data_IF_275184676890
#
_entry.id   IF_275184676890
#
_cell.length_a   1.000
_cell.length_b   1.000
_cell.length_c   1.000
_cell.angle_alpha   90.00
_cell.angle_beta   90.00
_cell.angle_gamma   90.00
#
_symmetry.space_group_name_H-M   'P 1'
#
loop_
_entity.id
_entity.type
_entity.pdbx_description
1 polymer ?
#
# COMPACT_ATOMS: atom_id res chain seq x y z
N UNK A 1 3.44 -21.73 -9.00
CA UNK A 1 3.11 -20.73 -8.07
C UNK A 1 1.53 -22.00 -7.37
N UNK A 2 1.62 -21.46 -6.15
CA UNK A 2 0.16 -22.49 -6.20
C UNK A 2 -0.84 -21.58 -5.62
N UNK A 3 -1.32 -20.66 -6.31
CA UNK A 3 -1.67 -19.50 -6.49
C UNK A 3 -2.64 -18.99 -4.97
N UNK A 4 -2.07 -19.26 -3.96
CA UNK A 4 -2.01 -18.66 -2.61
C UNK A 4 -2.02 -17.48 -2.03
N UNK A 5 -2.82 -16.66 -1.49
CA UNK A 5 -2.95 -15.42 -0.64
C UNK A 5 -1.25 -15.71 -0.14
N UNK A 6 -0.32 -14.58 0.41
CA UNK A 6 0.17 -14.47 1.54
C UNK A 6 -0.19 -13.40 2.63
N UNK A 7 0.32 -14.38 3.79
CA UNK A 7 -0.09 -13.33 5.17
C UNK A 7 1.67 -13.61 5.84
N UNK A 8 2.32 -12.23 5.73
CA UNK A 8 3.59 -12.06 6.42
C UNK A 8 3.01 -11.25 8.31
N UNK A 9 3.71 -12.02 9.37
CA UNK A 9 3.96 -11.90 10.52
C UNK A 9 5.47 -11.14 10.24
N UNK A 10 5.57 -9.87 10.37
CA UNK A 10 6.75 -9.02 10.23
C UNK A 10 7.25 -8.55 11.40
N UNK A 11 8.69 -9.14 11.37
CA UNK A 11 9.49 -8.99 13.28
C UNK A 11 10.72 -8.62 13.22
N UNK A 12 11.27 -7.49 12.12
CA UNK A 12 12.62 -8.03 11.57
C UNK A 12 13.13 -6.29 11.83
N UNK A 13 14.37 -5.99 12.98
CA UNK A 13 15.10 -5.12 13.24
C UNK A 13 16.13 -4.76 12.21
N UNK A 14 16.18 -5.26 10.94
CA UNK A 14 16.69 -5.20 9.46
C UNK A 14 17.69 -6.41 9.13
N UNK A 15 18.50 -5.89 8.22
CA UNK A 15 19.59 -7.12 7.31
C UNK A 15 20.61 -7.23 8.61
N UNK A 16 21.27 -8.01 8.49
CA UNK A 16 22.28 -8.73 9.00
C UNK A 16 23.57 -7.48 8.48
N UNK A 17 24.27 -6.53 9.16
CA UNK A 17 25.47 -5.85 8.70
C UNK A 17 26.46 -6.48 8.85
N UNK A 18 26.78 -7.65 9.08
CA UNK A 18 27.81 -8.63 9.68
C UNK A 18 29.15 -8.42 8.49
N UNK A 19 30.22 -8.34 8.65
CA UNK A 19 31.03 -8.55 6.99
C UNK A 19 31.17 -9.76 6.78
N UNK A 20 30.74 -10.98 7.41
CA UNK A 20 30.23 -12.08 6.52
C UNK A 20 29.17 -12.43 6.10
N UNK A 21 28.11 -11.67 6.58
CA UNK A 21 26.76 -11.74 5.83
C UNK A 21 26.80 -10.87 4.47
N UNK A 22 27.35 -10.03 4.69
CA UNK A 22 27.76 -9.23 3.64
C UNK A 22 28.66 -9.97 2.41
N UNK A 23 29.67 -10.59 2.83
CA UNK A 23 30.51 -11.09 1.83
C UNK A 23 29.59 -12.13 1.44
N UNK A 24 28.86 -12.89 2.35
CA UNK A 24 28.17 -13.98 1.44
C UNK A 24 26.15 -13.76 0.76
N UNK A 25 26.29 -12.44 0.38
CA UNK A 25 26.04 -11.88 -0.56
C UNK A 25 24.14 -11.90 0.16
N UNK A 26 24.75 -11.37 1.13
CA UNK A 26 22.66 -11.29 1.94
C UNK A 26 22.08 -10.25 1.57
N UNK A 27 22.85 -9.01 0.61
CA UNK A 27 21.83 -8.14 -0.22
C UNK A 27 20.86 -8.61 -1.59
N UNK A 28 22.11 -9.45 -1.87
CA UNK A 28 21.25 -9.90 -3.61
C UNK A 28 19.82 -10.96 -3.12
N UNK A 29 20.39 -11.24 -1.51
CA UNK A 29 18.95 -12.08 -1.29
C UNK A 29 17.90 -11.05 -1.15
N UNK A 30 18.20 -10.18 -0.21
CA UNK A 30 17.33 -9.13 0.07
C UNK A 30 17.03 -8.24 -1.60
N UNK A 31 17.31 -8.20 -2.37
CA UNK A 31 16.99 -8.06 -3.76
C UNK A 31 16.08 -8.87 -4.46
N UNK A 32 16.60 -10.01 -4.45
CA UNK A 32 15.40 -11.47 -4.60
C UNK A 32 13.95 -11.28 -4.03
N UNK A 33 13.64 -10.86 -2.71
CA UNK A 33 12.63 -10.35 -1.92
C UNK A 33 11.67 -9.68 -2.46
N UNK A 34 11.97 -8.62 -2.94
CA UNK A 34 11.65 -7.50 -3.65
C UNK A 34 11.55 -7.96 -5.22
N UNK A 35 12.14 -8.74 -5.74
CA UNK A 35 11.69 -9.15 -7.23
C UNK A 35 10.50 -10.04 -7.28
N UNK A 36 10.53 -10.86 -6.14
CA UNK A 36 9.45 -11.86 -5.68
C UNK A 36 7.99 -11.06 -5.92
N UNK A 37 7.72 -10.03 -4.71
CA UNK A 37 7.22 -9.36 -4.67
C UNK A 37 6.23 -8.58 -6.09
N UNK A 38 7.37 -8.46 -6.81
CA UNK A 38 6.60 -7.24 -7.97
C UNK A 38 5.95 -8.39 -9.14
N UNK A 39 7.06 -9.54 -9.27
CA UNK A 39 6.29 -10.83 -9.82
C UNK A 39 4.95 -11.35 -9.22
N UNK A 40 4.30 -11.23 -7.97
CA UNK A 40 3.52 -11.82 -7.22
C UNK A 40 1.77 -11.32 -8.13
N UNK A 41 0.92 -11.92 -7.72
CA UNK A 41 -0.42 -11.60 -8.37
C UNK A 41 -1.60 -11.97 -7.27
N UNK A 42 -1.48 -12.61 -6.18
CA UNK A 42 -2.57 -12.83 -5.22
C UNK A 42 -2.03 -11.70 -3.87
N UNK A 43 -3.44 -11.89 -3.31
CA UNK A 43 -3.16 -10.87 -2.20
C UNK A 43 -2.40 -10.50 -1.01
N UNK A 44 -1.10 -10.34 -0.70
CA UNK A 44 0.22 -10.03 0.31
C UNK A 44 -0.72 -9.03 1.30
N UNK A 45 -0.62 -9.92 2.47
CA UNK A 45 -0.95 -9.41 3.61
C UNK A 45 -0.02 -8.96 4.71
N UNK A 46 1.10 -7.95 4.84
CA UNK A 46 1.96 -7.32 6.03
C UNK A 46 1.59 -7.33 7.13
N UNK A 47 1.68 -7.66 8.77
CA UNK A 47 1.24 -7.22 9.34
C UNK A 47 2.28 -7.69 10.66
N UNK A 48 2.00 -6.06 10.93
CA UNK A 48 3.56 -6.08 12.31
C UNK A 48 2.16 -6.63 13.82
N UNK A 49 2.99 -7.93 14.35
CA UNK A 49 1.83 -8.58 15.52
C UNK A 49 2.00 -7.37 16.90
N UNK A 50 1.78 -7.83 18.04
CA UNK A 50 2.13 -7.52 19.42
C UNK A 50 3.81 -7.20 19.33
N UNK A 51 4.23 -6.51 20.50
CA UNK A 51 5.63 -5.93 20.63
C UNK A 51 6.20 -6.42 19.80
N UNK A 52 6.07 -6.37 18.42
CA UNK A 52 7.07 -6.65 17.15
C UNK A 52 7.68 -4.90 16.37
N UNK A 53 8.39 -5.45 15.75
CA UNK A 53 8.97 -4.28 15.12
C UNK A 53 9.51 -4.89 13.55
N UNK A 54 9.57 -3.72 13.05
CA UNK A 54 9.76 -3.82 11.49
C UNK A 54 10.97 -1.96 11.24
N UNK A 55 12.16 -2.42 11.33
CA UNK A 55 13.25 -1.16 10.69
C UNK A 55 14.17 -1.61 9.38
N UNK A 56 14.35 -0.09 9.62
CA UNK A 56 15.28 0.09 8.34
C UNK A 56 15.32 -0.69 7.11
N UNK A 57 15.95 -1.29 6.47
CA UNK A 57 16.10 -2.29 5.03
C UNK A 57 14.91 -3.05 5.07
N UNK A 58 14.95 -3.70 6.28
CA UNK A 58 13.52 -4.71 6.43
C UNK A 58 12.32 -4.47 6.26
N UNK A 59 11.88 -3.04 6.47
CA UNK A 59 10.81 -2.14 5.68
C UNK A 59 11.21 -2.46 4.65
N UNK A 60 11.91 -1.62 4.23
CA UNK A 60 12.06 -1.57 2.65
C UNK A 60 11.92 -2.72 1.80
N UNK A 61 12.26 -3.77 1.68
CA UNK A 61 12.14 -4.75 1.43
C UNK A 61 10.24 -5.69 1.37
N UNK A 62 9.67 -4.59 2.48
CA UNK A 62 8.00 -5.75 2.29
C UNK A 62 7.57 -4.52 2.34
N UNK A 63 7.24 -3.49 2.06
CA UNK A 63 6.73 -2.26 2.03
C UNK A 63 5.83 -2.23 0.30
N UNK A 64 4.22 -1.32 0.86
CA UNK A 64 3.21 -2.03 -0.15
C UNK A 64 3.39 -1.64 -1.53
N UNK A 65 4.32 -0.27 -1.22
CA UNK A 65 4.88 0.31 -2.72
C UNK A 65 5.28 -0.40 -4.10
N UNK A 66 5.95 -1.57 -3.40
CA UNK A 66 6.61 -2.75 -4.33
C UNK A 66 5.62 -3.07 -5.37
N UNK A 67 4.52 -3.30 -4.68
CA UNK A 67 3.26 -3.84 -5.68
C UNK A 67 2.12 -3.21 -4.82
N UNK A 68 1.54 -2.14 -5.21
CA UNK A 68 0.03 -1.82 -4.62
C UNK A 68 -0.99 -2.06 -5.12
N UNK A 69 -1.16 -2.92 -6.35
CA UNK A 69 -2.23 -3.39 -6.82
C UNK A 69 -2.32 -5.08 -5.92
N UNK A 70 -1.49 -5.32 -5.12
CA UNK A 70 -1.77 -6.98 -4.52
C UNK A 70 -1.35 -6.93 -2.86
N UNK A 71 -0.65 -5.49 -2.27
CA UNK A 71 0.24 -5.77 -1.08
C UNK A 71 -0.17 -4.57 -0.18
N UNK A 72 -0.77 -4.79 0.72
CA UNK A 72 -1.18 -4.41 1.95
C UNK A 72 -0.51 -4.47 3.51
N UNK A 73 -0.75 -3.49 3.94
CA UNK A 73 0.38 -3.02 5.30
C UNK A 73 -0.64 -2.82 6.37
N UNK A 74 -0.22 -3.44 7.29
CA UNK A 74 -1.09 -3.46 9.03
C UNK A 74 -0.24 -3.58 10.04
N UNK A 75 -0.79 -2.72 11.53
CA UNK A 75 0.48 -2.91 12.68
C UNK A 75 -0.90 -2.89 13.62
N UNK A 76 -0.04 -3.59 14.59
CA UNK A 76 -1.07 -4.23 15.92
C UNK A 76 -0.83 -2.41 17.13
N UNK A 77 -2.20 -2.05 17.11
CA UNK A 77 -2.68 -1.14 17.72
C UNK A 77 -1.61 -1.00 18.97
N UNK A 78 -0.70 0.34 19.38
CA UNK A 78 -0.16 0.40 20.71
C UNK A 78 1.19 0.16 20.69
N UNK A 79 1.28 -1.19 20.50
CA UNK A 79 2.34 -1.98 20.58
C UNK A 79 3.46 -2.44 19.70
N UNK A 80 3.10 -2.28 18.22
CA UNK A 80 3.50 -2.58 17.35
C UNK A 80 4.67 -1.04 17.33
N UNK A 81 5.81 -1.50 16.79
CA UNK A 81 7.07 -0.11 16.76
C UNK A 81 7.56 -0.63 15.04
N UNK A 82 7.87 0.77 14.29
CA UNK A 82 8.49 0.82 13.31
C UNK A 82 8.95 1.97 12.94
N UNK A 83 10.26 1.83 11.58
CA UNK A 83 10.73 3.29 11.85
C UNK A 83 12.35 2.62 10.96
N UNK A 84 12.88 4.06 10.58
CA UNK A 84 14.41 3.75 10.26
C UNK A 84 15.08 3.07 10.90
N UNK A 85 15.46 3.54 11.88
CA UNK A 85 16.07 2.54 13.45
C UNK A 85 15.44 2.69 14.28
N UNK A 86 16.13 1.85 15.44
CA UNK A 86 16.12 1.70 16.85
C UNK A 86 15.92 3.05 17.37
N UNK A 87 15.30 3.41 18.42
CA UNK A 87 14.93 4.41 19.35
C UNK A 87 16.11 4.78 19.72
N UNK A 88 17.03 3.32 20.31
CA UNK A 88 18.51 4.30 20.78
C UNK A 88 19.53 5.01 19.65
N UNK A 89 19.17 4.45 18.47
CA UNK A 89 20.42 4.82 17.03
C UNK A 89 19.97 6.15 16.87
N UNK A 90 18.32 6.42 16.90
CA UNK A 90 17.92 7.73 17.04
C UNK A 90 18.30 8.79 18.17
N UNK A 91 18.22 8.49 18.77
CA UNK A 91 18.18 9.36 20.13
C UNK A 91 20.11 9.48 19.72
N UNK A 92 21.13 8.52 19.69
CA UNK A 92 21.84 9.17 19.81
C UNK A 92 22.62 9.54 18.53
N UNK A 93 22.34 9.66 17.39
CA UNK A 93 22.22 10.69 16.25
C UNK A 93 21.53 11.96 15.96
N UNK A 94 20.61 12.01 16.79
CA UNK A 94 19.84 13.12 16.72
C UNK A 94 19.35 13.99 18.01
N UNK A 95 19.68 13.74 19.34
CA UNK A 95 19.46 14.00 20.32
C UNK A 95 20.79 13.67 21.42
N UNK A 96 21.70 14.20 20.96
CA UNK A 96 23.20 13.98 21.19
C UNK A 96 23.16 15.41 22.83
N UNK A 97 24.12 14.57 23.58
CA UNK A 97 24.26 15.23 25.19
C UNK A 97 24.45 16.80 25.09
N UNK A 98 24.38 17.35 24.22
CA UNK A 98 24.19 18.77 23.82
C UNK A 98 22.79 19.07 24.41
N UNK A 99 21.74 18.45 23.52
CA UNK A 99 20.79 19.09 23.54
C UNK A 99 20.13 18.11 24.43
N UNK A 100 20.27 17.03 24.95
CA UNK A 100 20.15 16.73 26.44
C UNK A 100 20.68 17.73 27.51
N UNK A 101 21.39 18.78 27.88
CA UNK A 101 21.81 19.79 28.39
C UNK A 101 20.87 20.69 28.33
N UNK A 102 20.68 20.91 26.98
CA UNK A 102 19.79 22.31 26.57
C UNK A 102 18.24 21.88 27.20
N UNK A 103 17.75 20.90 27.34
CA UNK A 103 16.41 20.41 27.74
C UNK A 103 16.84 19.91 28.94
N UNK A 104 17.76 19.76 30.23
CA UNK A 104 17.71 19.77 31.77
C UNK A 104 17.83 20.85 31.77
N UNK A 105 18.37 21.76 31.39
CA UNK A 105 18.54 23.68 31.74
C UNK A 105 17.20 24.39 31.78
N UNK A 106 16.20 23.89 30.77
CA UNK A 106 14.69 24.20 30.48
C UNK A 106 13.77 23.70 31.17
N UNK A 107 14.02 22.69 32.13
CA UNK A 107 13.23 21.63 32.69
C UNK A 107 13.19 21.35 34.18
N UNK A 108 14.62 21.15 34.46
CA UNK A 108 15.21 21.08 36.04
C UNK A 108 15.48 22.47 36.56
N UNK A 109 14.39 22.15 37.64
CA UNK A 109 14.15 23.59 38.48
C UNK A 109 15.52 24.11 39.20
N UNK A 110 16.46 22.77 39.82
CA UNK A 110 17.78 23.03 40.56
C UNK A 110 18.72 23.96 39.50
N UNK A 111 18.73 23.13 38.01
CA UNK A 111 19.61 24.27 37.02
C UNK A 111 19.04 25.24 37.10
N UNK A 112 17.82 25.27 36.74
CA UNK A 112 17.30 26.41 36.32
C UNK A 112 17.29 28.10 37.14
N UNK A 113 17.20 27.31 38.85
CA UNK A 113 17.96 28.21 39.76
C UNK A 113 19.15 28.19 39.48
N UNK A 114 20.14 27.46 39.13
CA UNK A 114 21.61 27.85 39.07
C UNK A 114 21.91 28.63 38.34
N UNK A 115 21.12 28.45 36.90
CA UNK A 115 21.49 29.60 36.15
C UNK A 115 20.79 30.89 36.16
N UNK A 116 19.77 31.51 37.00
CA UNK A 116 19.31 32.45 37.06
C UNK A 116 20.31 32.87 38.52
N UNK A 117 21.16 32.31 39.24
CA UNK A 117 21.48 32.59 40.43
C UNK A 117 23.60 33.21 39.68
N UNK A 118 23.78 32.31 38.34
CA UNK A 118 24.73 32.89 37.19
C UNK A 118 24.82 34.74 36.78
N UNK A 119 23.27 34.57 36.83
CA UNK A 119 23.49 35.69 36.08
C UNK A 119 23.30 37.16 36.97
N UNK A 120 23.26 36.91 38.03
CA UNK A 120 23.12 37.79 39.40
C UNK A 120 24.73 38.14 39.14
N UNK A 121 24.91 39.41 39.80
CA UNK A 121 26.05 39.52 39.83
C UNK A 121 27.15 39.37 41.14
N UNK A 122 28.07 38.17 40.94
CA UNK A 122 28.47 37.59 41.77
C UNK A 122 30.50 37.26 41.97
N UNK A 123 30.59 37.35 42.79
CA UNK A 123 32.13 37.35 43.02
C UNK A 123 33.07 35.80 42.02
N UNK A 124 34.10 36.04 42.00
CA UNK A 124 34.72 34.88 40.77
C UNK A 124 34.99 33.26 41.47
N UNK A 125 34.80 33.42 43.04
CA UNK A 125 34.81 32.67 43.79
C UNK A 125 33.50 31.48 44.01
N UNK A 126 32.11 32.24 44.31
CA UNK A 126 30.99 31.98 43.83
C UNK A 126 30.41 31.77 42.43
N UNK A 127 30.96 32.19 41.27
CA UNK A 127 30.90 31.83 40.23
C UNK A 127 31.32 30.15 39.55
N UNK A 128 32.64 30.28 40.59
CA UNK A 128 33.07 28.75 39.98
C UNK A 128 32.37 27.59 40.87
N UNK A 129 32.27 27.83 41.89
CA UNK A 129 31.36 27.13 42.59
C UNK A 129 29.99 26.74 41.97
N UNK A 130 29.39 27.50 41.65
CA UNK A 130 28.54 27.50 40.72
C UNK A 130 28.30 26.68 39.81
N UNK A 131 29.63 26.76 38.63
CA UNK A 131 29.40 26.22 37.57
C UNK A 131 29.52 24.77 37.83
N UNK A 132 30.67 24.70 39.00
CA UNK A 132 31.28 23.17 39.82
C UNK A 132 30.00 22.29 40.12
N UNK A 133 28.64 23.08 40.65
CA UNK A 133 27.53 23.07 40.96
C UNK A 133 26.54 22.23 39.38
N UNK A 134 26.68 23.17 38.50
CA UNK A 134 25.84 22.82 37.84
C UNK A 134 26.40 21.82 36.93
N UNK A 135 27.84 21.62 36.72
CA UNK A 135 28.62 20.47 36.31
C UNK A 135 27.76 19.08 36.77
N UNK A 136 28.14 18.98 37.84
CA UNK A 136 27.51 17.38 38.92
C UNK A 136 26.16 17.46 38.72
N UNK A 137 25.30 18.43 38.65
CA UNK A 137 23.97 17.96 38.50
C UNK A 137 23.40 17.52 37.22
N UNK A 138 24.43 18.02 36.02
CA UNK A 138 24.13 17.72 34.54
C UNK A 138 24.49 16.38 34.51
N UNK A 139 25.79 15.84 35.10
CA UNK A 139 26.17 14.58 35.22
C UNK A 139 25.47 13.56 35.81
N UNK A 140 25.08 14.15 36.97
CA UNK A 140 23.95 12.99 37.54
C UNK A 140 22.44 12.68 36.98
N UNK A 141 22.01 13.69 36.32
CA UNK A 141 20.84 14.08 35.70
C UNK A 141 21.18 13.12 33.99
N UNK A 142 22.25 13.34 33.30
CA UNK A 142 22.44 12.32 32.27
C UNK A 142 21.88 11.04 31.77
N UNK A 143 21.97 9.92 32.59
CA UNK A 143 21.17 8.72 32.05
C UNK A 143 20.08 8.76 32.32
N UNK A 144 19.06 9.56 32.89
CA UNK A 144 17.88 9.58 33.31
C UNK A 144 17.39 10.53 31.80
N UNK A 145 17.93 11.46 31.68
CA UNK A 145 17.75 12.19 30.48
C UNK A 145 17.62 11.26 28.83
N UNK A 146 19.10 10.81 29.42
CA UNK A 146 19.25 9.32 27.80
C UNK A 146 17.98 8.33 27.93
N UNK A 147 17.39 7.86 28.62
CA UNK A 147 16.17 7.02 29.08
C UNK A 147 15.50 7.90 28.38
N UNK A 148 14.73 9.29 28.94
CA UNK A 148 14.13 10.39 28.30
C UNK A 148 14.48 10.33 26.62
N UNK A 149 14.91 10.82 26.02
CA UNK A 149 15.56 10.88 24.72
C UNK A 149 14.97 9.48 24.16
N UNK A 150 15.18 8.21 24.97
CA UNK A 150 14.54 7.14 23.83
C UNK A 150 13.78 7.10 23.98
N UNK A 151 12.98 7.23 24.78
CA UNK A 151 11.30 7.25 24.87
C UNK A 151 10.34 8.09 23.78
N UNK A 152 11.00 9.36 23.66
CA UNK A 152 10.64 11.07 22.88
C UNK A 152 10.92 9.72 21.50
N UNK A 153 12.11 9.28 21.05
CA UNK A 153 12.16 8.80 20.08
C UNK A 153 11.16 7.82 19.33
N UNK A 154 10.98 6.82 20.54
CA UNK A 154 10.10 5.63 20.44
C UNK A 154 8.75 6.19 20.44
N UNK A 155 8.44 7.49 20.37
CA UNK A 155 6.99 7.92 20.07
C UNK A 155 6.47 8.12 18.66
N UNK A 156 7.82 8.66 17.97
CA UNK A 156 7.72 8.86 16.95
C UNK A 156 7.54 7.17 16.22
N UNK A 157 7.85 6.12 16.62
CA UNK A 157 7.67 4.96 15.75
C UNK A 157 6.28 4.41 16.24
N UNK A 158 4.96 5.26 16.57
CA UNK A 158 4.10 4.44 17.07
C UNK A 158 3.13 3.78 15.43
N UNK A 159 2.04 3.27 15.65
CA UNK A 159 1.94 2.71 14.41
C UNK A 159 0.38 4.15 14.21
N UNK A 160 0.18 4.39 14.90
CA UNK A 160 -0.65 6.36 14.80
C UNK A 160 -0.56 6.53 14.30
N UNK A 161 1.43 7.11 14.42
CA UNK A 161 1.83 7.74 13.24
C UNK A 161 2.12 6.93 11.97
N UNK A 162 2.23 5.79 11.55
CA UNK A 162 2.61 4.92 9.92
C UNK A 162 0.98 5.21 9.68
N UNK A 163 0.09 5.02 10.13
CA UNK A 163 -1.11 5.47 9.78
C UNK A 163 -1.38 7.09 8.96
N UNK A 164 -0.84 7.75 9.87
CA UNK A 164 -0.76 9.35 9.46
C UNK A 164 -0.36 9.48 8.42
N UNK A 165 0.89 8.53 8.29
CA UNK A 165 1.81 8.75 7.33
C UNK A 165 1.35 8.13 6.17
N UNK A 166 0.24 7.64 6.14
CA UNK A 166 -0.19 6.83 4.75
C UNK A 166 0.54 5.01 4.86
N UNK A 167 1.91 4.96 5.40
CA UNK A 167 2.43 3.90 5.09
C UNK A 167 1.58 2.54 5.61
N UNK A 168 0.70 2.44 6.36
CA UNK A 168 -0.25 1.28 6.60
C UNK A 168 -1.63 1.65 6.59
N UNK A 169 -2.21 0.78 5.74
CA UNK A 169 -3.96 0.75 5.60
C UNK A 169 -4.61 0.84 7.00
N UNK A 170 -4.42 0.18 7.87
CA UNK A 170 -4.78 0.68 9.15
C UNK A 170 -4.20 -0.23 10.60
N UNK A 171 -4.71 0.63 11.47
CA UNK A 171 -4.05 -0.07 13.23
C UNK A 171 -5.32 -1.36 12.98
N UNK A 172 -5.18 -2.59 14.27
CA UNK A 172 -6.03 -3.24 13.92
C UNK A 172 -5.30 -3.87 15.24
N UNK A 173 -6.31 -4.14 16.24
CA UNK A 173 -6.38 -4.84 17.84
C UNK A 173 -6.37 -6.56 17.62
N UNK A 174 -4.73 -6.79 17.54
CA UNK A 174 -5.08 -8.50 18.16
C UNK A 174 -5.32 -8.90 18.54
N UNK A 175 -6.29 -8.76 19.28
CA UNK A 175 -7.39 -10.13 19.87
C UNK A 175 -8.74 -9.87 18.80
N UNK A 176 -9.44 -9.31 18.02
CA UNK A 176 -9.66 -8.90 16.63
C UNK A 176 -9.01 -9.44 15.84
N UNK A 177 -8.04 -9.33 15.55
CA UNK A 177 -7.00 -9.61 13.82
C UNK A 177 -7.53 -10.50 12.71
N UNK A 178 -7.82 -11.60 13.82
CA UNK A 178 -8.37 -12.95 13.07
C UNK A 178 -9.89 -12.56 12.03
N UNK A 179 -10.64 -12.03 12.98
CA UNK A 179 -11.83 -11.92 12.64
C UNK A 179 -12.24 -10.89 11.15
N UNK A 180 -10.84 -9.49 11.80
CA UNK A 180 -10.29 -8.56 10.70
C UNK A 180 -10.04 -9.44 9.21
N UNK A 181 -9.04 -10.12 9.38
CA UNK A 181 -8.22 -11.08 8.30
C UNK A 181 -8.84 -11.62 7.69
N UNK A 182 -9.75 -12.36 7.80
CA UNK A 182 -10.52 -13.15 7.35
C UNK A 182 -11.81 -12.85 6.67
N UNK A 183 -12.36 -11.22 6.89
CA UNK A 183 -13.09 -10.61 6.08
C UNK A 183 -12.58 -10.16 4.77
N UNK A 184 -11.22 -9.21 5.85
CA UNK A 184 -10.20 -8.84 4.55
C UNK A 184 -10.04 -9.52 3.47
N UNK A 185 -9.51 -10.94 3.70
CA UNK A 185 -8.59 -11.76 3.01
C UNK A 185 -10.24 -12.28 2.03
N UNK A 186 -11.26 -12.67 2.52
CA UNK A 186 -12.64 -12.78 1.57
C UNK A 186 -12.48 -12.14 0.21
N UNK A 187 -13.24 -10.23 1.31
CA UNK A 187 -12.66 -9.81 0.29
C UNK A 187 -12.26 -9.18 -0.70
N UNK A 188 -10.49 -9.37 -0.59
CA UNK A 188 -9.42 -9.84 -1.66
C UNK A 188 -10.03 -10.46 -2.68
N UNK A 189 -9.98 -11.68 -2.33
CA UNK A 189 -10.22 -12.90 -3.19
C UNK A 189 -11.55 -12.51 -3.85
N UNK A 190 -12.76 -12.29 -3.32
CA UNK A 190 -13.61 -11.92 -4.28
C UNK A 190 -13.33 -10.59 -5.52
N UNK A 191 -12.29 -9.46 -5.07
CA UNK A 191 -12.17 -8.18 -5.54
C UNK A 191 -11.50 -8.91 -7.15
N UNK A 192 -10.45 -10.00 -6.63
CA UNK A 192 -9.23 -9.93 -7.60
C UNK A 192 -9.61 -11.16 -8.10
N UNK A 193 -11.06 -11.99 -7.90
CA UNK A 193 -11.66 -12.84 -8.94
C UNK A 193 -12.41 -11.89 -10.39
N UNK A 194 -13.04 -11.10 -9.78
CA UNK A 194 -13.31 -9.68 -10.68
C UNK A 194 -12.42 -9.15 -10.97
N UNK A 195 -11.29 -8.70 -10.44
CA UNK A 195 -10.21 -8.04 -11.19
C UNK A 195 -9.88 -8.23 -12.85
N UNK A 196 -9.79 -10.24 -12.43
CA UNK A 196 -8.90 -11.27 -13.41
C UNK A 196 -10.36 -11.51 -14.33
N UNK A 197 -11.69 -11.61 -14.25
CA UNK A 197 -12.74 -11.19 -15.44
C UNK A 197 -12.63 -9.77 -16.09
N UNK A 198 -12.28 -9.03 -15.56
CA UNK A 198 -12.67 -7.57 -15.94
C UNK A 198 -11.03 -7.43 -16.98
N UNK A 199 -9.59 -8.06 -16.56
CA UNK A 199 -8.81 -8.00 -17.36
C UNK A 199 -8.76 -8.97 -18.52
N UNK A 200 -9.32 -10.04 -18.65
CA UNK A 200 -9.59 -10.98 -19.66
C UNK A 200 -10.74 -11.07 -20.40
N UNK A 201 -11.41 -9.72 -20.10
CA UNK A 201 -12.43 -9.23 -21.05
C UNK A 201 -11.82 -8.18 -21.60
N UNK A 202 -11.13 -7.24 -21.32
CA UNK A 202 -10.48 -6.17 -22.06
C UNK A 202 -9.34 -6.92 -23.24
N UNK A 203 -8.69 -7.80 -22.84
CA UNK A 203 -8.00 -8.66 -23.78
C UNK A 203 -8.56 -9.19 -24.95
N UNK A 204 -9.71 -9.48 -24.71
CA UNK A 204 -10.59 -9.49 -26.17
C UNK A 204 -10.30 -8.68 -27.14
N UNK A 205 -10.01 -7.39 -27.24
CA UNK A 205 -9.65 -6.63 -27.66
C UNK A 205 -8.05 -5.95 -28.37
N UNK A 206 -7.65 -7.10 -28.59
CA UNK A 206 -6.18 -7.10 -28.85
C UNK A 206 -5.38 -5.57 -29.38
N UNK A 207 -6.21 -4.38 -29.45
CA UNK A 207 -5.77 -3.31 -29.77
C UNK A 207 -5.83 -2.44 -28.49
N UNK A 208 -6.82 -2.69 -27.49
CA UNK A 208 -7.14 -1.52 -26.58
C UNK A 208 -5.58 -2.45 -25.44
N UNK A 209 -5.71 -0.60 -24.61
CA UNK A 209 -4.91 -0.98 -23.75
C UNK A 209 -5.28 -1.59 -22.55
N UNK A 210 -4.92 -2.49 -22.08
CA UNK A 210 -5.61 -3.80 -21.29
C UNK A 210 -5.62 -2.98 -19.81
N UNK A 211 -6.74 -3.32 -19.47
CA UNK A 211 -7.19 -2.71 -17.59
C UNK A 211 -6.21 -2.85 -16.73
N UNK A 212 -5.26 -2.00 -16.01
CA UNK A 212 -4.24 -2.18 -14.91
C UNK A 212 -4.99 -2.61 -13.81
N UNK A 213 -4.95 -3.47 -12.60
CA UNK A 213 -5.24 -4.38 -11.69
C UNK A 213 -6.26 -3.20 -10.75
N UNK A 214 -5.28 -2.05 -10.60
CA UNK A 214 -5.91 -0.73 -9.71
C UNK A 214 -6.75 0.43 -10.66
N UNK A 215 -6.54 0.54 -12.14
CA UNK A 215 -7.92 0.97 -12.99
C UNK A 215 -8.89 -0.26 -12.43
N UNK A 216 -9.19 -1.35 -12.83
CA UNK A 216 -9.67 -2.70 -12.24
C UNK A 216 -10.85 -2.03 -11.09
N UNK A 217 -9.62 -2.02 -10.08
CA UNK A 217 -10.38 -1.23 -8.72
C UNK A 217 -10.86 -0.18 -8.54
N UNK A 218 -10.89 0.50 -9.18
CA UNK A 218 -11.37 2.17 -9.47
C UNK A 218 -12.58 1.87 -10.20
N UNK A 219 -12.82 1.11 -11.09
CA UNK A 219 -14.23 1.09 -11.82
C UNK A 219 -15.01 0.23 -10.91
N UNK A 220 -14.52 -1.04 -10.07
CA UNK A 220 -15.15 -1.70 -9.50
C UNK A 220 -16.10 -0.58 -8.26
N UNK A 221 -14.94 0.38 -7.93
CA UNK A 221 -15.67 1.19 -6.74
C UNK A 221 -16.52 2.47 -7.39
N UNK A 222 -16.37 2.21 -8.60
CA UNK A 222 -17.45 3.48 -9.55
C UNK A 222 -18.74 2.82 -9.79
N UNK A 223 -18.58 1.28 -9.97
CA UNK A 223 -19.87 0.67 -9.80
C UNK A 223 -20.86 0.35 -8.22
N UNK A 224 -20.05 0.12 -8.01
CA UNK A 224 -20.34 0.04 -6.54
C UNK A 224 -21.19 1.40 -5.49
N UNK A 225 -20.21 2.89 -6.34
CA UNK A 225 -21.08 4.18 -5.91
C UNK A 225 -22.31 4.39 -7.04
N UNK A 226 -22.54 3.97 -7.89
CA UNK A 226 -23.16 4.23 -8.83
C UNK A 226 -24.90 3.09 -8.08
N UNK A 227 -25.01 2.25 -7.52
CA UNK A 227 -25.75 1.44 -6.76
C UNK A 227 -26.66 2.12 -6.31
N UNK A 228 -27.61 2.38 -5.87
CA UNK A 228 -28.71 2.75 -5.02
C UNK A 228 -28.30 2.26 -3.33
N UNK A 229 -28.35 3.78 -2.03
CA UNK A 229 -27.98 3.62 -0.52
C UNK A 229 -26.34 3.53 -0.78
N UNK A 230 -25.84 2.89 -1.39
CA UNK A 230 -24.13 3.16 -1.50
C UNK A 230 -23.20 3.83 -1.53
N UNK A 231 -22.03 4.11 -0.16
CA UNK A 231 -21.32 5.31 0.13
C UNK A 231 -19.90 5.49 0.09
N UNK A 232 -18.77 6.39 -0.20
CA UNK A 232 -17.64 6.21 -0.21
C UNK A 232 -17.49 5.64 0.99
N UNK A 233 -17.53 5.77 2.30
CA UNK A 233 -17.32 5.16 3.61
C UNK A 233 -17.81 3.72 3.69
N UNK A 234 -18.52 3.16 2.77
CA UNK A 234 -19.18 1.74 3.29
C UNK A 234 -18.35 1.17 2.25
N UNK A 235 -17.41 1.83 0.93
CA UNK A 235 -16.49 0.81 0.21
C UNK A 235 -15.30 0.41 0.94
N UNK A 236 -15.12 0.60 2.23
CA UNK A 236 -14.41 0.34 3.23
C UNK A 236 -14.87 -0.85 3.64
N UNK A 237 -15.51 -1.14 4.16
CA UNK A 237 -16.46 -2.11 5.02
C UNK A 237 -16.52 -3.15 4.52
N UNK A 238 -15.23 -4.02 4.60
CA UNK A 238 -15.20 -5.83 3.83
C UNK A 238 -16.54 -6.25 3.49
N UNK A 239 -17.44 -6.36 4.70
CA UNK A 239 -18.85 -7.18 4.92
C UNK A 239 -19.59 -6.75 3.97
N UNK A 240 -19.87 -5.45 3.84
CA UNK A 240 -20.54 -4.35 3.18
C UNK A 240 -20.63 -4.84 1.74
N UNK A 241 -18.98 -4.33 1.80
CA UNK A 241 -18.73 -5.03 -0.10
C UNK A 241 -19.24 -6.36 -0.72
N UNK A 242 -18.53 -7.20 0.17
CA UNK A 242 -18.78 -8.38 -0.30
C UNK A 242 -20.85 -9.13 0.16
N UNK A 243 -21.36 -8.28 0.50
CA UNK A 243 -22.66 -8.45 1.05
C UNK A 243 -22.99 -7.92 -0.36
N UNK A 244 -22.67 -6.92 -0.97
CA UNK A 244 -22.88 -5.72 -2.16
C UNK A 244 -22.82 -6.98 -3.54
N UNK A 245 -21.20 -7.10 -3.42
CA UNK A 245 -20.86 -8.10 -4.79
C UNK A 245 -21.90 -9.28 -4.63
N UNK A 246 -22.18 -10.18 -3.31
CA UNK A 246 -23.17 -11.42 -3.93
C UNK A 246 -24.61 -11.09 -4.24
N UNK A 247 -25.02 -9.64 -3.64
CA UNK A 247 -26.40 -9.47 -4.39
C UNK A 247 -26.35 -8.71 -5.69
N UNK A 248 -25.02 -8.34 -5.76
CA UNK A 248 -25.17 -7.45 -7.52
C UNK A 248 -24.22 -8.91 -8.50
N UNK A 249 -24.19 -9.71 -8.16
CA UNK A 249 -23.44 -10.78 -9.01
C UNK A 249 -23.95 -10.70 -10.63
N UNK A 250 -25.05 -11.20 -10.59
CA UNK A 250 -25.53 -10.89 -12.08
C UNK A 250 -25.07 -9.34 -12.96
N UNK A 251 -25.51 -8.50 -12.19
CA UNK A 251 -25.60 -7.17 -12.67
C UNK A 251 -23.63 -6.99 -12.84
N UNK A 252 -23.03 -7.38 -12.08
CA UNK A 252 -21.37 -7.69 -12.26
C UNK A 252 -20.96 -8.10 -13.29
N UNK A 253 -21.65 -9.32 -13.57
CA UNK A 253 -21.10 -10.34 -15.04
C UNK A 253 -21.56 -9.49 -15.88
N UNK A 254 -22.92 -9.09 -16.08
CA UNK A 254 -23.47 -8.09 -16.76
C UNK A 254 -22.77 -6.89 -17.32
N UNK A 255 -21.85 -6.46 -16.53
CA UNK A 255 -21.20 -4.96 -16.64
C UNK A 255 -19.74 -5.45 -17.29
N UNK A 256 -19.11 -6.55 -16.66
CA UNK A 256 -18.29 -7.22 -17.61
C UNK A 256 -18.15 -7.35 -18.54
N UNK A 257 -19.73 -8.11 -19.87
CA UNK A 257 -19.69 -8.65 -20.90
C UNK A 257 -19.93 -6.82 -21.71
N UNK A 258 -20.06 -6.16 -20.65
CA UNK A 258 -20.74 -5.05 -21.64
C UNK A 258 -19.86 -4.11 -21.76
N UNK A 259 -18.54 -4.35 -20.72
CA UNK A 259 -17.06 -3.65 -21.04
C UNK A 259 -16.07 -4.76 -22.42
N UNK A 260 -16.20 -5.87 -22.34
CA UNK A 260 -15.78 -6.84 -23.62
C UNK A 260 -16.80 -6.27 -24.72
N UNK A 261 -17.66 -6.35 -24.98
CA UNK A 261 -18.34 -5.54 -25.99
C UNK A 261 -17.71 -4.19 -26.62
N UNK A 262 -17.76 -3.64 -25.33
CA UNK A 262 -17.31 -2.24 -25.64
C UNK A 262 -16.13 -2.37 -26.04
N UNK A 263 -14.94 -2.86 -25.29
CA UNK A 263 -13.69 -3.22 -26.09
C UNK A 263 -13.57 -3.55 -27.17
N UNK A 264 -14.11 -4.57 -28.07
CA UNK A 264 -14.02 -5.24 -28.99
C UNK A 264 -14.93 -4.18 -29.92
N UNK A 265 -15.93 -3.20 -29.63
CA UNK A 265 -16.27 -2.06 -30.71
C UNK A 265 -15.29 -0.92 -30.52
N UNK A 266 -14.66 -0.72 -30.13
CA UNK A 266 -13.20 0.07 -29.96
C UNK A 266 -11.93 0.20 -30.77
N UNK A 267 -11.85 -1.19 -30.86
CA UNK A 267 -11.05 -2.20 -31.75
C UNK A 267 -11.27 -2.26 -32.97
N UNK A 268 -12.35 -2.48 -33.36
CA UNK A 268 -13.27 -2.47 -34.72
C UNK A 268 -13.15 -0.64 -35.11
N UNK A 269 -13.44 0.34 -34.37
CA UNK A 269 -13.44 1.68 -34.94
C UNK A 269 -12.31 2.06 -34.94
N UNK A 270 -11.09 1.90 -33.86
CA UNK A 270 -9.63 2.02 -34.25
C UNK A 270 -8.97 1.22 -35.91
N UNK A 271 -9.70 0.27 -36.27
CA UNK A 271 -9.35 -0.34 -37.18
C UNK A 271 -9.61 0.46 -38.71
N UNK A 272 -10.97 0.75 -38.29
CA UNK A 272 -11.55 1.28 -39.58
C UNK A 272 -11.65 3.03 -39.46
N UNK A 273 -10.94 3.50 -38.32
CA UNK A 273 -10.38 5.39 -38.41
C UNK A 273 -8.83 5.46 -38.42
N UNK A 274 -7.94 3.75 -38.43
CA UNK A 274 -6.42 4.28 -38.70
C UNK A 274 -6.23 5.46 -40.06
N UNK A 275 -5.63 6.35 -40.11
CA UNK A 275 -5.79 7.19 -41.48
C UNK A 275 -4.59 6.56 -42.47
N UNK A 276 -5.12 6.69 -43.55
CA UNK A 276 -3.61 6.59 -44.79
C UNK A 276 -4.50 5.32 -44.96
N UNK A 277 -3.83 4.92 -46.15
CA UNK A 277 -3.82 3.14 -46.72
C UNK A 277 -4.23 1.96 -46.23
N UNK A 278 -3.61 2.25 -44.67
CA UNK A 278 -4.05 1.70 -43.66
C UNK A 278 -5.78 1.21 -43.00
N UNK A 279 -6.57 2.38 -44.24
CA UNK A 279 -7.84 2.39 -43.19
C UNK A 279 -8.73 1.44 -44.37
N UNK A 280 -8.28 1.44 -45.54
CA UNK A 280 -8.90 0.74 -46.66
C UNK A 280 -8.57 -0.41 -46.50
N UNK A 281 -7.50 -0.89 -46.36
CA UNK A 281 -6.99 -2.20 -45.61
C UNK A 281 -7.64 -3.05 -44.67
N UNK A 282 -7.87 -2.22 -43.46
CA UNK A 282 -8.25 -2.55 -42.37
C UNK A 282 -9.53 -2.91 -42.55
N UNK A 283 -10.58 -2.08 -43.19
CA UNK A 283 -12.36 -2.06 -43.79
C UNK A 283 -12.19 -3.41 -44.41
N UNK A 284 -11.47 -3.46 -45.28
CA UNK A 284 -11.49 -4.67 -46.32
C UNK A 284 -11.12 -6.28 -45.97
N UNK A 285 -10.19 -6.32 -44.92
CA UNK A 285 -9.87 -7.16 -43.99
C UNK A 285 -10.81 -7.66 -43.04
N UNK A 286 -11.73 -6.40 -42.91
CA UNK A 286 -12.67 -6.53 -41.38
C UNK A 286 -14.03 -7.55 -42.04
N UNK A 287 -14.22 -6.47 -43.44
CA UNK A 287 -15.38 -7.12 -44.12
C UNK A 287 -15.29 -8.76 -44.82
N UNK A 288 -14.15 -9.03 -44.89
CA UNK A 288 -13.66 -10.56 -45.72
C UNK A 288 -14.08 -11.34 -44.38
N UNK A 289 -13.10 -10.72 -43.12
CA UNK A 289 -13.23 -11.50 -41.83
C UNK A 289 -14.69 -12.11 -41.19
N UNK A 290 -15.44 -11.11 -41.44
CA UNK A 290 -17.37 -11.08 -41.03
C UNK A 290 -17.43 -12.08 -42.14
N UNK A 291 -17.33 -11.63 -43.30
CA UNK A 291 -17.62 -13.32 -44.51
C UNK A 291 -17.19 -14.23 -44.32
N UNK A 292 -15.93 -14.95 -43.95
CA UNK A 292 -15.79 -16.07 -43.30
C UNK A 292 -16.81 -16.56 -42.44
N UNK A 293 -16.69 -15.58 -41.16
CA UNK A 293 -17.41 -15.95 -40.15
C UNK A 293 -18.81 -16.40 -40.22
N UNK A 294 -19.50 -15.57 -41.40
CA UNK A 294 -20.92 -15.66 -41.44
C UNK A 294 -21.33 -17.36 -42.45
N UNK A 295 -20.13 -17.42 -43.01
CA UNK A 295 -20.33 -18.48 -43.73
C UNK A 295 -20.13 -19.84 -42.94
N UNK A 296 -19.69 -19.78 -41.51
CA UNK A 296 -19.86 -21.25 -40.58
C UNK A 296 -20.90 -21.12 -40.01
N UNK A 297 -21.29 -20.03 -39.55
CA UNK A 297 -22.98 -19.93 -38.98
C UNK A 297 -24.31 -21.16 -39.83
N UNK A 298 -25.12 -21.29 -38.52
CA UNK A 298 -26.18 -21.56 -39.03
C UNK A 298 -26.90 -20.65 -39.75
N UNK A 299 -28.06 -21.34 -40.58
CA UNK A 299 -28.83 -20.55 -40.99
C UNK A 299 -29.92 -19.30 -40.46
N UNK A 300 -29.61 -19.60 -39.05
CA UNK A 300 -31.16 -18.65 -38.42
C UNK A 300 -30.10 -17.91 -37.41
N UNK A 301 -28.79 -18.46 -37.52
CA UNK A 301 -27.32 -17.06 -36.91
C UNK A 301 -27.54 -15.93 -37.85
N UNK A 302 -27.07 -16.15 -38.94
CA UNK A 302 -26.89 -15.68 -40.38
C UNK A 302 -28.03 -14.52 -40.45
N UNK A 303 -29.17 -14.84 -40.43
CA UNK A 303 -30.64 -13.79 -40.52
C UNK A 303 -30.39 -12.78 -39.63
N UNK A 304 -30.33 -13.24 -37.89
CA UNK A 304 -29.92 -12.47 -36.89
C UNK A 304 -28.67 -11.54 -37.18
N UNK A 305 -27.44 -12.08 -37.61
CA UNK A 305 -26.29 -11.04 -37.52
C UNK A 305 -27.26 -9.74 -38.76
N UNK A 306 -27.70 -10.69 -40.09
CA UNK A 306 -28.42 -9.65 -40.88
C UNK A 306 -29.48 -8.37 -40.58
N UNK A 307 -29.96 -8.81 -39.73
CA UNK A 307 -30.93 -8.05 -39.30
C UNK A 307 -30.63 -7.10 -38.11
N UNK A 308 -28.80 -7.39 -37.43
CA UNK A 308 -28.22 -6.24 -36.63
C UNK A 308 -27.79 -5.53 -37.09
N UNK A 309 -27.04 -5.75 -38.45
CA UNK A 309 -26.51 -5.18 -39.28
C UNK A 309 -27.31 -4.05 -39.65
N UNK A 310 -28.44 -4.46 -40.47
CA UNK A 310 -29.85 -3.50 -41.64
C UNK A 310 -30.04 -2.25 -40.22
N UNK A 311 -30.66 -2.88 -38.57
CA UNK A 311 -30.54 -1.74 -37.92
C UNK A 311 -29.37 -0.97 -37.83
N UNK A 312 -27.92 -1.62 -37.68
CA UNK A 312 -27.09 -0.23 -38.00
C UNK A 312 -26.48 0.60 -38.67
N UNK A 313 -27.16 0.00 -39.89
CA UNK A 313 -26.82 0.81 -41.17
C UNK A 313 -27.73 2.18 -41.96
N UNK A 314 -29.06 1.88 -40.73
CA UNK A 314 -30.20 2.39 -41.06
C UNK A 314 -30.78 3.03 -41.93
N UNK A 315 -31.52 1.34 -42.69
CA UNK A 315 -31.66 1.33 -44.09
C UNK A 315 -33.28 0.40 -42.87
#
# INVERSE_FOLDING_TARGET
>A
TEDLPLMIFANWRGFSGGQRDMYDEVLKYGSMIVDSFVAYEQPIFVFIPPYAEIRGGAWVVVDPSINPAVMEMYATSGTARGGVLEANGVASVKYRTKDLISTMHRLDDVLIALDAKLKERITDEVRNETEDSITKREQSLLPVYEQIAVQFCELHDTPGRMKAVGVIENEVEWKNSRSFFFWRLRRKLAEFDLRKKMQQAGDVGRSVKSLSPIEASALMKEWFLQTPSMTNSMWNDDKVMLSWMAQSHEVLEQKVVDMARECVAQEVFQVMTAGGSTSEIGTAGLIKGLSQALNTLSVSEQEKVKEMLKGALNF
#
